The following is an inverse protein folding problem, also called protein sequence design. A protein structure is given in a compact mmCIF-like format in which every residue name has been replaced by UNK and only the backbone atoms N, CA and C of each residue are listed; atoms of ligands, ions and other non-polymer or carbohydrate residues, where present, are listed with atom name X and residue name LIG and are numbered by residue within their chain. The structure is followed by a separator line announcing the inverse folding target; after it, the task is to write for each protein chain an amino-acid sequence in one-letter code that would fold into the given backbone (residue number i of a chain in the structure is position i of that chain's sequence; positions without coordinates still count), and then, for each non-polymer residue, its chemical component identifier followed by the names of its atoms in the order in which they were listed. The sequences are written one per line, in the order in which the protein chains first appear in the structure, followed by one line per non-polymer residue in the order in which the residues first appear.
data_IF_240869392479
#
_entry.id   IF_240869392479
#
_cell.length_a   1.000
_cell.length_b   1.000
_cell.length_c   1.000
_cell.angle_alpha   90.00
_cell.angle_beta   90.00
_cell.angle_gamma   90.00
#
_symmetry.space_group_name_H-M   'P 1'
#
loop_
_entity.id
_entity.type
_entity.pdbx_description
1 polymer ?
#
# COMPACT_ATOMS: atom_id res chain seq x y z
N UNK A 1 10.08 -29.31 -11.26
CA UNK A 1 9.89 -27.73 -10.96
C UNK A 1 11.03 -27.77 -10.54
N UNK A 2 11.72 -26.54 -11.04
CA UNK A 2 12.58 -25.91 -10.40
C UNK A 2 12.98 -25.27 -8.77
N UNK A 3 14.24 -25.36 -8.09
CA UNK A 3 14.40 -25.07 -7.04
C UNK A 3 14.43 -23.61 -6.85
N UNK A 4 14.35 -22.55 -7.57
CA UNK A 4 14.51 -21.51 -8.01
C UNK A 4 12.75 -20.80 -7.28
N UNK A 5 11.99 -21.40 -7.68
CA UNK A 5 10.74 -21.20 -8.21
C UNK A 5 10.16 -21.63 -6.42
N UNK A 6 10.46 -23.06 -6.05
CA UNK A 6 10.59 -22.64 -4.65
C UNK A 6 10.65 -22.14 -3.56
N UNK A 7 12.28 -21.56 -3.95
CA UNK A 7 12.94 -20.87 -2.84
C UNK A 7 12.03 -19.20 -2.54
N UNK A 8 11.69 -18.93 -4.15
CA UNK A 8 10.87 -17.81 -3.81
C UNK A 8 9.60 -17.22 -4.06
N UNK A 9 8.96 -18.68 -3.38
CA UNK A 9 7.56 -18.78 -2.91
C UNK A 9 7.48 -18.62 -1.55
N UNK A 10 8.67 -19.58 -0.72
CA UNK A 10 8.87 -19.35 0.49
C UNK A 10 9.54 -18.05 1.36
N UNK A 11 10.23 -17.57 0.42
CA UNK A 11 10.72 -15.72 0.93
C UNK A 11 9.51 -15.14 0.99
N UNK A 12 8.54 -15.26 0.00
CA UNK A 12 7.31 -14.40 -0.42
C UNK A 12 6.58 -14.95 0.93
N UNK A 13 5.97 -16.13 1.36
CA UNK A 13 5.33 -16.05 2.57
C UNK A 13 5.99 -15.98 3.63
N UNK A 14 7.57 -15.65 4.18
CA UNK A 14 8.03 -15.44 5.55
C UNK A 14 7.98 -13.58 5.54
N UNK A 15 8.29 -13.05 4.29
CA UNK A 15 7.88 -11.65 3.97
C UNK A 15 6.84 -11.36 4.63
N UNK A 16 5.53 -11.88 3.84
CA UNK A 16 4.02 -12.04 4.61
C UNK A 16 3.51 -11.99 5.71
N UNK A 17 4.38 -13.34 6.14
CA UNK A 17 3.86 -13.35 7.91
C UNK A 17 4.55 -12.31 8.84
N UNK A 18 5.22 -11.13 8.21
CA UNK A 18 5.83 -9.76 9.24
C UNK A 18 4.58 -8.87 8.92
N UNK A 19 3.57 -8.93 8.11
CA UNK A 19 2.58 -7.71 8.08
C UNK A 19 1.29 -8.14 8.90
N UNK A 20 1.31 -6.91 9.70
CA UNK A 20 -0.01 -7.59 10.53
C UNK A 20 -1.27 -7.10 9.66
N UNK A 21 -2.31 -7.90 9.50
CA UNK A 21 -3.00 -7.83 9.05
C UNK A 21 -4.73 -6.46 9.28
N UNK A 22 -4.63 -5.66 8.53
CA UNK A 22 -5.46 -4.33 8.78
C UNK A 22 -6.47 -4.30 7.47
N UNK A 23 -7.87 -3.94 8.53
CA UNK A 23 -9.11 -3.99 7.53
C UNK A 23 -9.60 -2.15 7.75
N UNK A 24 -9.94 -1.81 6.53
CA UNK A 24 -10.68 -0.77 5.83
C UNK A 24 -11.64 -0.49 6.01
N UNK A 25 -12.78 0.51 6.36
CA UNK A 25 -14.17 0.44 5.03
C UNK A 25 -14.00 1.60 4.24
N UNK A 26 -14.30 1.72 3.20
CA UNK A 26 -14.67 2.31 2.34
C UNK A 26 -14.97 4.23 2.74
N UNK A 27 -14.14 4.39 2.24
CA UNK A 27 -13.87 5.66 2.27
C UNK A 27 -12.92 6.05 3.28
N UNK A 28 -12.25 5.01 3.97
CA UNK A 28 -11.42 4.89 5.22
C UNK A 28 -9.94 5.50 4.70
N UNK A 29 -9.25 6.46 5.18
CA UNK A 29 -8.02 7.08 4.87
C UNK A 29 -7.09 5.92 5.37
N UNK A 30 -6.14 5.49 4.27
CA UNK A 30 -4.99 4.10 5.06
C UNK A 30 -3.43 5.20 5.24
N UNK A 31 -3.35 6.34 4.38
CA UNK A 31 -1.84 7.42 4.43
C UNK A 31 -2.50 8.43 4.25
N UNK A 32 -2.55 10.07 5.08
CA UNK A 32 -2.38 10.96 4.13
C UNK A 32 -0.88 11.17 4.03
N UNK A 33 -0.88 12.35 3.05
CA UNK A 33 -0.02 13.13 2.40
C UNK A 33 0.94 13.94 3.46
N UNK A 34 1.96 13.77 3.50
CA UNK A 34 3.30 14.26 4.41
C UNK A 34 3.14 13.57 5.95
N UNK A 35 2.44 12.67 5.80
CA UNK A 35 2.51 11.82 7.48
C UNK A 35 3.29 10.44 6.83
N UNK A 36 4.35 10.29 7.97
CA UNK A 36 5.47 9.58 8.11
C UNK A 36 4.28 7.89 8.06
N UNK A 37 4.63 7.54 6.53
CA UNK A 37 3.81 5.84 6.82
C UNK A 37 4.17 4.79 7.61
N UNK A 38 5.31 4.86 8.29
CA UNK A 38 5.82 3.94 9.15
C UNK A 38 5.97 2.26 9.41
N UNK A 39 5.59 2.22 7.33
CA UNK A 39 6.08 0.95 7.16
C UNK A 39 4.92 0.65 5.55
N UNK A 40 5.15 -0.56 5.14
CA UNK A 40 4.76 -0.55 4.18
C UNK A 40 3.20 -1.11 3.86
N UNK A 41 2.31 -1.01 3.34
CA UNK A 41 1.20 -1.79 3.01
C UNK A 41 1.10 -2.58 1.60
N UNK A 42 0.60 -4.22 2.45
CA UNK A 42 0.41 -4.70 1.02
C UNK A 42 -0.77 -5.06 0.88
N UNK A 43 -1.40 -4.56 -0.44
CA UNK A 43 -2.79 -4.73 -0.38
C UNK A 43 -3.24 -5.87 -1.10
N UNK A 44 -4.06 -6.97 -0.29
CA UNK A 44 -4.92 -8.23 -0.43
C UNK A 44 -5.93 -8.31 -1.00
N UNK A 45 -6.88 -7.52 -0.48
CA UNK A 45 -8.51 -7.08 -1.25
C UNK A 45 -8.82 -5.82 -1.04
N UNK A 46 -9.76 -5.72 -2.36
CA UNK A 46 -10.39 -4.76 -2.10
C UNK A 46 -9.11 -3.78 -3.29
N UNK A 47 -9.73 -2.27 -3.69
CA UNK A 47 -8.68 -1.35 -3.94
C UNK A 47 -8.70 -0.04 -3.30
N UNK A 48 -7.80 0.62 -3.70
CA UNK A 48 -7.31 2.26 -3.06
C UNK A 48 -6.64 3.18 -4.05
N UNK A 49 -7.07 4.31 -3.74
CA UNK A 49 -7.28 5.40 -4.56
C UNK A 49 -5.82 6.07 -3.83
N UNK A 50 -5.15 6.16 -5.31
CA UNK A 50 -3.35 6.86 -4.70
C UNK A 50 -4.12 8.25 -5.65
N UNK A 51 -3.65 9.53 -4.86
CA UNK A 51 -4.47 10.84 -5.12
C UNK A 51 -3.53 11.48 -4.56
N UNK A 52 -3.05 12.95 -4.93
CA UNK A 52 -2.48 14.53 -4.37
C UNK A 52 -3.85 15.15 -4.65
N UNK A 53 -3.36 16.66 -3.86
CA UNK A 53 -4.23 17.20 -3.74
C UNK A 53 -3.70 18.59 -4.19
N UNK A 54 -4.05 19.23 -5.47
CA UNK A 54 -3.27 20.76 -6.21
C UNK A 54 -3.67 21.66 -5.51
N UNK A 55 -2.49 22.82 -5.69
CA UNK A 55 -2.35 24.00 -5.08
C UNK A 55 -4.02 24.79 -4.93
N UNK A 56 -4.89 24.80 -5.62
CA UNK A 56 -5.65 25.03 -5.96
C UNK A 56 -7.25 24.19 -5.08
N UNK A 57 -6.57 23.04 -5.01
CA UNK A 57 -7.89 22.15 -4.05
C UNK A 57 -8.57 21.04 -4.64
N UNK A 58 -7.77 21.21 -5.82
CA UNK A 58 -8.50 19.90 -6.93
C UNK A 58 -7.60 18.31 -6.38
N UNK A 59 -8.23 17.72 -6.29
CA UNK A 59 -7.94 16.30 -6.14
C UNK A 59 -7.36 15.37 -7.50
N UNK A 60 -6.46 14.93 -7.84
CA UNK A 60 -5.72 14.14 -8.64
C UNK A 60 -5.47 12.98 -8.28
N UNK A 61 -6.02 11.86 -8.80
CA UNK A 61 -6.27 10.74 -9.23
C UNK A 61 -4.82 10.12 -9.67
N UNK A 62 -3.98 9.54 -9.18
CA UNK A 62 -2.95 9.19 -9.91
C UNK A 62 -3.12 7.52 -10.10
N UNK A 63 -3.39 6.61 -9.59
CA UNK A 63 -3.86 5.34 -9.17
C UNK A 63 -4.94 4.65 -9.15
N UNK A 64 -5.52 3.39 -9.13
CA UNK A 64 -6.04 2.93 -8.55
C UNK A 64 -5.56 1.35 -8.09
N UNK A 65 -5.08 1.58 -6.83
CA UNK A 65 -4.14 0.02 -6.62
C UNK A 65 -4.80 -0.75 -6.78
N UNK A 66 -4.82 -2.21 -7.09
CA UNK A 66 -5.45 -3.24 -6.46
C UNK A 66 -4.76 -4.76 -6.50
N UNK A 67 -5.12 -5.22 -5.69
CA UNK A 67 -4.30 -6.84 -5.20
C UNK A 67 -3.40 -7.11 -6.54
N UNK A 68 -2.23 -7.77 -5.99
CA UNK A 68 -1.84 -7.61 -5.12
C UNK A 68 -0.81 -6.09 -5.08
N UNK A 69 -0.70 -5.47 -4.44
CA UNK A 69 -0.19 -4.02 -5.17
C UNK A 69 0.81 -3.73 -3.03
N UNK A 70 1.67 -2.86 -3.62
CA UNK A 70 2.69 -2.29 -2.25
C UNK A 70 3.02 -1.15 -1.93
N UNK A 71 2.37 -0.12 -1.34
CA UNK A 71 2.73 0.80 -1.36
C UNK A 71 2.83 1.75 0.06
N UNK A 72 3.59 2.72 0.44
CA UNK A 72 4.17 3.93 -0.76
C UNK A 72 5.91 3.26 -0.97
N UNK A 73 5.45 2.94 -2.21
CA UNK A 73 7.04 2.61 -2.59
C UNK A 73 7.90 3.60 -2.86
N UNK A 74 7.49 4.72 -3.47
CA UNK A 74 9.07 6.03 -3.27
C UNK A 74 9.69 6.13 -2.36
N UNK A 75 8.49 6.69 -0.48
CA UNK A 75 9.26 6.29 0.19
C UNK A 75 9.83 4.89 1.11
N UNK A 76 9.36 3.78 0.59
CA UNK A 76 10.56 2.64 1.43
C UNK A 76 11.19 2.31 0.63
N UNK A 77 11.55 2.83 -0.38
CA UNK A 77 12.82 2.64 -1.60
C UNK A 77 13.75 3.98 -0.86
N UNK A 78 13.27 5.19 -1.44
CA UNK A 78 14.16 6.33 -1.78
C UNK A 78 14.37 6.86 -0.02
N UNK A 79 13.24 6.55 0.72
CA UNK A 79 13.39 7.14 1.87
C UNK A 79 12.77 8.62 1.49
N UNK A 80 12.27 9.02 1.01
CA UNK A 80 11.09 9.96 0.51
C UNK A 80 10.05 10.62 0.89
N UNK A 81 10.04 12.02 1.40
CA UNK A 81 8.89 11.43 2.21
C UNK A 81 7.55 11.81 1.18
N UNK A 82 6.81 11.14 1.92
CA UNK A 82 5.00 10.56 1.03
C UNK A 82 4.35 11.82 0.56
N UNK A 83 4.43 11.97 -0.80
CA UNK A 83 3.35 13.08 -0.96
C UNK A 83 2.03 12.45 -1.10
N UNK A 84 1.26 11.55 -1.12
CA UNK A 84 0.08 10.91 -2.02
C UNK A 84 -0.68 10.63 -0.45
N UNK A 85 -2.07 10.90 -0.72
CA UNK A 85 -3.00 10.54 0.32
C UNK A 85 -3.16 8.90 -0.91
N UNK A 86 -3.87 7.90 0.18
CA UNK A 86 -4.36 6.69 -0.06
C UNK A 86 -5.60 5.98 0.91
N UNK A 87 -7.01 6.14 -0.26
CA UNK A 87 -7.82 6.05 0.36
C UNK A 87 -8.64 4.87 0.25
N UNK A 88 -9.29 4.18 0.86
CA UNK A 88 -10.30 2.82 0.66
C UNK A 88 -11.30 3.00 -0.20
N UNK A 89 -11.49 3.26 -1.59
CA UNK A 89 -12.16 2.66 -2.36
C UNK A 89 -13.62 1.73 -2.09
N UNK A 90 -13.02 0.38 -1.92
CA UNK A 90 -14.16 -0.40 -1.31
C UNK A 90 -13.83 -0.96 0.10
N UNK A 91 -13.99 -1.50 0.91
CA UNK A 91 -13.55 -2.09 2.39
C UNK A 91 -12.16 -3.02 1.48
N UNK A 92 -11.17 -3.21 2.58
CA UNK A 92 -10.00 -3.09 1.81
C UNK A 92 -9.63 -4.05 3.50
N UNK A 93 -8.54 -5.10 2.61
CA UNK A 93 -7.73 -5.46 3.87
C UNK A 93 -6.42 -5.86 2.99
N UNK A 94 -5.61 -5.24 3.74
CA UNK A 94 -4.15 -5.19 4.01
C UNK A 94 -3.50 -5.53 5.10
N UNK A 95 -2.19 -6.08 4.77
CA UNK A 95 -0.73 -6.69 5.45
C UNK A 95 0.11 -5.06 5.48
N UNK A 96 0.08 -5.28 6.88
CA UNK A 96 1.01 -3.78 7.31
C UNK A 96 2.94 -4.51 7.54
N UNK A 97 3.85 -3.74 7.23
CA UNK A 97 5.29 -4.02 7.84
C UNK A 97 6.04 -3.21 7.78
N UNK A 98 6.28 -2.83 9.16
CA UNK A 98 7.29 -1.29 9.55
C UNK A 98 8.30 -1.10 8.68
#
# INVERSE_FOLDING_TARGET
MNRIHADKTKEFENFYKQFSIRNYKKGEMLIRADDDPQGIFCLTKGYVRQYTISKTGYELTLHILKPISYFPMVWAVNGTPNLYYFEALTPVEVGRAP
#
